data_IF_803716142291
#
_entry.id   IF_803716142291
#
_cell.length_a   1.000
_cell.length_b   1.000
_cell.length_c   1.000
_cell.angle_alpha   90.00
_cell.angle_beta   90.00
_cell.angle_gamma   90.00
#
_symmetry.space_group_name_H-M   'P 1'
#
loop_
_entity.id
_entity.type
_entity.pdbx_description
1 polymer ?
#
# COMPACT_ATOMS: atom_id res chain seq x y z
N UNK A 1 11.26 31.59 -3.91
CA UNK A 1 9.73 32.11 -3.99
C UNK A 1 8.65 30.96 -3.49
N UNK A 2 8.23 30.88 -3.31
CA UNK A 2 6.95 30.07 -2.87
C UNK A 2 6.29 29.00 -3.43
N UNK A 3 6.30 29.49 -4.85
CA UNK A 3 5.44 28.71 -6.02
C UNK A 3 6.87 27.75 -6.80
N UNK A 4 7.93 28.14 -6.80
CA UNK A 4 9.46 27.46 -7.43
C UNK A 4 10.07 26.80 -6.13
N UNK A 5 9.88 26.96 -4.82
CA UNK A 5 10.36 26.50 -4.12
C UNK A 5 9.31 24.75 -3.56
N UNK A 6 7.87 24.92 -3.53
CA UNK A 6 7.17 24.02 -4.03
C UNK A 6 7.11 22.56 -4.89
N UNK A 7 7.32 23.40 -5.84
CA UNK A 7 7.37 22.61 -7.50
C UNK A 7 8.94 21.80 -7.41
N UNK A 8 9.99 22.65 -6.80
CA UNK A 8 11.15 21.98 -6.38
C UNK A 8 11.20 20.87 -5.07
N UNK A 9 10.18 21.36 -4.17
CA UNK A 9 9.99 20.08 -3.24
C UNK A 9 9.42 18.59 -3.88
N UNK A 10 7.94 18.86 -4.84
CA UNK A 10 7.81 18.02 -5.55
C UNK A 10 8.52 17.24 -6.27
N UNK A 11 9.68 17.62 -6.92
CA UNK A 11 10.73 17.06 -7.64
C UNK A 11 11.59 16.20 -7.02
N UNK A 12 11.76 16.40 -5.88
CA UNK A 12 13.28 16.38 -5.06
C UNK A 12 12.51 15.02 -3.75
N UNK A 13 11.37 14.63 -3.66
CA UNK A 13 10.27 14.15 -2.79
C UNK A 13 10.78 12.34 -3.29
N UNK A 14 11.33 12.16 -4.40
CA UNK A 14 11.38 10.74 -4.79
C UNK A 14 12.75 10.70 -5.48
N UNK A 15 13.88 11.37 -4.91
CA UNK A 15 15.10 11.57 -5.29
C UNK A 15 15.02 11.86 -7.37
N UNK A 16 15.51 10.51 -7.74
CA UNK A 16 15.98 10.69 -9.25
C UNK A 16 14.85 10.65 -10.15
N UNK A 17 13.25 9.83 -9.69
CA UNK A 17 12.72 9.33 -10.18
C UNK A 17 12.35 10.61 -11.45
N UNK A 18 12.20 11.98 -11.73
CA UNK A 18 12.02 12.79 -12.61
C UNK A 18 13.05 12.37 -13.80
N UNK A 19 13.88 11.61 -13.95
CA UNK A 19 15.31 11.15 -14.48
C UNK A 19 14.98 9.67 -15.48
N UNK A 20 15.48 9.83 -16.52
CA UNK A 20 15.43 8.43 -17.08
C UNK A 20 17.25 8.29 -18.01
N UNK A 21 17.24 6.87 -18.26
CA UNK A 21 16.30 5.79 -17.21
C UNK A 21 16.55 5.63 -15.59
N UNK A 22 15.23 5.13 -15.18
CA UNK A 22 14.77 5.09 -14.01
C UNK A 22 15.72 5.02 -13.11
N UNK A 23 16.91 4.76 -12.07
CA UNK A 23 17.75 4.54 -11.36
C UNK A 23 17.78 5.29 -9.61
N UNK A 24 18.17 4.50 -8.83
CA UNK A 24 18.03 5.14 -7.54
C UNK A 24 19.67 6.30 -7.70
N UNK A 25 18.86 7.64 -7.22
CA UNK A 25 20.19 8.69 -7.46
C UNK A 25 19.69 9.58 -7.41
N UNK A 26 20.96 10.71 -7.16
CA UNK A 26 20.15 12.30 -6.90
C UNK A 26 20.05 13.03 -7.77
N UNK A 27 18.99 14.09 -7.53
CA UNK A 27 18.51 15.26 -8.87
C UNK A 27 18.84 16.51 -8.15
N UNK A 28 19.77 16.93 -8.88
CA UNK A 28 19.58 18.56 -8.71
C UNK A 28 18.31 18.89 -8.93
N UNK A 29 17.94 20.19 -8.15
CA UNK A 29 17.17 21.40 -8.05
C UNK A 29 17.47 22.73 -7.96
N UNK A 30 17.85 23.35 -9.35
CA UNK A 30 18.28 24.85 -9.10
C UNK A 30 16.87 25.49 -9.11
N UNK A 31 16.33 26.29 -7.77
CA UNK A 31 15.49 27.43 -7.71
C UNK A 31 15.45 28.44 -8.44
N UNK A 32 15.21 29.29 -9.18
CA UNK A 32 15.14 30.48 -9.48
C UNK A 32 13.64 31.44 -8.98
N UNK A 33 13.39 32.70 -9.44
CA UNK A 33 12.71 33.79 -8.93
C UNK A 33 11.24 33.24 -9.74
N UNK A 34 11.27 32.67 -10.83
CA UNK A 34 10.07 32.40 -11.23
C UNK A 34 10.12 30.86 -12.06
N UNK A 35 11.13 29.88 -11.74
CA UNK A 35 11.41 28.58 -12.17
C UNK A 35 12.19 27.99 -11.70
N UNK A 36 11.88 26.55 -11.71
CA UNK A 36 12.76 25.70 -11.36
C UNK A 36 13.69 24.70 -12.61
N UNK A 37 14.95 24.34 -12.26
CA UNK A 37 16.10 23.59 -13.09
C UNK A 37 15.65 22.31 -12.53
N UNK A 38 15.40 21.32 -13.27
CA UNK A 38 15.91 19.95 -12.48
C UNK A 38 16.73 19.20 -13.52
N UNK A 39 18.16 18.54 -13.18
CA UNK A 39 18.78 17.50 -13.60
C UNK A 39 19.43 16.46 -12.92
N UNK A 40 19.55 15.20 -13.06
CA UNK A 40 20.29 14.43 -12.43
C UNK A 40 21.63 14.28 -12.37
N UNK A 41 22.52 14.54 -11.57
CA UNK A 41 23.58 14.57 -11.14
C UNK A 41 24.49 13.46 -11.62
N UNK A 42 24.19 11.97 -12.14
CA UNK A 42 24.65 11.37 -12.63
C UNK A 42 24.53 11.68 -14.40
N UNK A 43 25.91 11.24 -15.20
CA UNK A 43 26.02 11.81 -16.47
C UNK A 43 25.28 11.25 -17.57
N UNK A 44 24.98 9.60 -16.90
CA UNK A 44 24.11 8.66 -17.69
C UNK A 44 22.54 8.77 -17.67
N UNK A 45 22.29 9.58 -16.82
CA UNK A 45 20.64 10.05 -16.93
C UNK A 45 20.54 11.31 -17.38
N UNK A 46 19.33 11.53 -17.61
CA UNK A 46 18.83 12.74 -18.10
C UNK A 46 17.20 12.76 -17.86
N UNK A 47 16.86 14.38 -17.25
CA UNK A 47 15.45 14.80 -17.26
C UNK A 47 14.60 15.15 -18.90
N UNK A 48 13.57 14.62 -19.22
CA UNK A 48 13.23 14.67 -20.48
C UNK A 48 11.78 15.72 -19.52
N UNK A 49 10.80 17.03 -20.56
CA UNK A 49 10.00 17.79 -20.13
C UNK A 49 8.78 16.47 -19.68
N UNK A 50 8.69 15.10 -21.08
CA UNK A 50 7.83 14.08 -20.49
C UNK A 50 7.69 13.43 -18.81
N UNK A 51 9.16 13.16 -19.01
CA UNK A 51 9.66 12.23 -17.36
C UNK A 51 9.19 13.69 -16.23
N UNK A 52 9.92 14.70 -16.05
CA UNK A 52 9.27 15.57 -15.35
C UNK A 52 7.82 16.03 -14.98
N UNK A 53 6.92 15.91 -16.33
CA UNK A 53 5.83 16.38 -16.52
C UNK A 53 4.56 14.97 -15.75
N UNK A 54 5.62 13.91 -16.07
CA UNK A 54 5.29 12.39 -14.97
C UNK A 54 5.15 12.46 -14.11
N UNK A 55 6.41 13.03 -13.15
CA UNK A 55 6.70 13.33 -11.67
C UNK A 55 6.23 13.77 -11.11
N UNK A 56 5.42 15.21 -11.50
CA UNK A 56 4.81 16.02 -11.29
C UNK A 56 2.97 15.55 -11.09
N UNK A 57 2.86 14.80 -11.55
CA UNK A 57 1.56 14.31 -11.41
C UNK A 57 1.79 12.87 -10.24
N UNK A 58 2.52 12.50 -10.30
CA UNK A 58 3.19 11.16 -9.54
C UNK A 58 2.07 11.25 -8.09
N UNK A 59 1.62 10.87 -7.23
CA UNK A 59 0.91 10.52 -6.06
C UNK A 59 0.29 11.94 -5.89
N UNK A 60 -0.51 12.79 -6.51
CA UNK A 60 -1.12 13.76 -6.64
C UNK A 60 -2.48 13.24 -6.87
N UNK A 61 -3.85 14.01 -6.17
CA UNK A 61 -4.69 13.71 -6.96
C UNK A 61 -5.79 14.54 -8.01
N UNK A 62 -5.15 15.67 -8.19
CA UNK A 62 -5.17 16.57 -9.20
C UNK A 62 -3.82 16.68 -10.05
N UNK A 63 -3.93 16.42 -11.36
CA UNK A 63 -2.73 16.97 -12.58
C UNK A 63 -2.47 18.10 -12.35
N UNK A 64 -3.14 19.55 -11.66
CA UNK A 64 -2.44 20.71 -11.90
C UNK A 64 -2.66 21.54 -10.62
N UNK A 65 -3.26 20.96 -9.13
CA UNK A 65 -3.80 21.60 -7.87
C UNK A 65 -2.87 20.94 -7.30
N UNK A 66 -2.02 20.98 -6.43
CA UNK A 66 -1.47 20.00 -5.36
C UNK A 66 -1.17 21.36 -4.20
N UNK A 67 -1.88 20.52 -3.53
CA UNK A 67 -2.60 21.29 -2.05
C UNK A 67 -1.20 20.89 -1.10
N UNK A 68 -0.58 21.83 -0.43
CA UNK A 68 0.10 22.04 0.48
C UNK A 68 -0.30 22.59 1.65
N UNK A 69 0.52 22.92 2.87
CA UNK A 69 0.79 23.23 4.12
C UNK A 69 0.43 24.95 3.79
N UNK A 70 -0.31 25.82 4.18
CA UNK A 70 -0.31 27.58 3.67
C UNK A 70 -0.67 27.37 2.46
N UNK A 71 -1.19 26.68 0.90
CA UNK A 71 -1.73 27.29 0.73
C UNK A 71 -2.04 25.99 -1.07
N UNK A 72 -1.95 25.94 -2.28
CA UNK A 72 -2.08 25.61 -3.30
C UNK A 72 -0.97 26.30 -4.67
N UNK A 73 -0.34 24.79 -4.39
CA UNK A 73 0.65 25.15 -6.09
C UNK A 73 -0.06 24.91 -7.46
N UNK A 74 -0.79 25.63 -7.98
CA UNK A 74 -1.27 25.89 -9.73
C UNK A 74 -0.24 25.66 -10.03
N UNK A 75 -0.25 24.89 -11.21
CA UNK A 75 0.88 23.97 -12.28
C UNK A 75 -0.56 24.40 -13.88
N UNK A 76 -1.38 25.12 -13.52
CA UNK A 76 -2.37 25.18 -15.08
C UNK A 76 -1.48 25.55 -16.10
N UNK A 77 -1.00 26.63 -15.69
CA UNK A 77 -0.11 27.75 -16.71
C UNK A 77 1.58 27.03 -16.65
N UNK A 78 1.89 25.99 -16.25
CA UNK A 78 3.57 25.61 -16.35
C UNK A 78 3.27 25.16 -17.72
N UNK A 79 5.25 25.91 -18.38
CA UNK A 79 5.66 25.55 -19.23
C UNK A 79 7.21 24.40 -18.75
N UNK A 80 7.03 23.47 -19.16
CA UNK A 80 7.65 21.99 -19.09
C UNK A 80 8.50 21.91 -20.59
N UNK A 81 9.92 22.22 -20.12
CA UNK A 81 10.71 22.74 -21.38
C UNK A 81 12.36 22.20 -20.96
N UNK A 82 12.93 21.30 -22.46
CA UNK A 82 14.40 20.94 -22.33
C UNK A 82 15.11 22.13 -22.31
N UNK A 83 16.16 22.37 -21.16
CA UNK A 83 17.21 23.41 -21.27
C UNK A 83 18.15 22.81 -21.85
N UNK A 84 18.91 22.15 -21.63
CA UNK A 84 19.76 21.40 -22.43
C UNK A 84 18.98 19.48 -22.65
N UNK A 85 20.61 19.06 -23.04
CA UNK A 85 20.11 17.20 -23.39
C UNK A 85 19.73 16.64 -21.83
N UNK A 86 20.09 16.97 -20.81
CA UNK A 86 19.55 16.29 -19.66
C UNK A 86 19.08 17.12 -18.35
N UNK A 87 18.81 18.40 -18.71
CA UNK A 87 18.11 19.50 -17.98
C UNK A 87 16.56 20.51 -18.38
N UNK A 88 15.69 19.84 -17.54
CA UNK A 88 14.65 20.52 -18.00
C UNK A 88 14.19 21.74 -17.01
N UNK A 89 13.57 22.75 -17.86
CA UNK A 89 13.16 23.73 -16.74
C UNK A 89 11.77 23.79 -16.87
N UNK A 90 11.19 24.03 -15.42
CA UNK A 90 9.84 24.59 -15.35
C UNK A 90 9.52 25.71 -14.88
N UNK A 91 8.76 26.77 -15.67
CA UNK A 91 8.16 28.09 -14.97
C UNK A 91 6.84 27.87 -15.40
N UNK A 92 6.15 29.34 -14.75
CA UNK A 92 4.96 29.64 -15.01
C UNK A 92 3.37 28.47 -14.07
N UNK A 93 4.08 28.11 -12.95
CA UNK A 93 3.47 27.82 -11.46
C UNK A 93 2.96 28.94 -10.74
N UNK A 94 2.16 28.98 -9.56
CA UNK A 94 1.19 30.07 -9.36
C UNK A 94 1.10 29.60 -7.80
N UNK A 95 1.79 30.63 -6.66
CA UNK A 95 1.18 30.18 -5.61
C UNK A 95 -0.30 30.78 -5.00
N UNK A 96 -0.95 30.15 -4.48
CA UNK A 96 -2.15 30.32 -4.25
C UNK A 96 -2.22 30.21 -2.46
N UNK A 97 -1.67 31.50 -1.49
CA UNK A 97 -1.91 31.37 -0.45
C UNK A 97 -3.31 30.63 0.54
N UNK A 98 -2.76 29.98 1.46
CA UNK A 98 -4.60 29.33 1.97
C UNK A 98 -3.85 29.49 3.51
N UNK A 99 -5.17 29.01 4.66
CA UNK A 99 -4.12 28.83 6.12
C UNK A 99 -3.57 27.67 6.05
N UNK A 100 -2.55 28.11 7.15
CA UNK A 100 -1.42 27.19 7.04
C UNK A 100 -1.96 25.66 7.61
N UNK A 101 -1.70 24.51 7.30
CA UNK A 101 -2.40 23.14 7.88
C UNK A 101 -1.65 22.17 8.22
N UNK A 102 -1.96 21.40 8.90
CA UNK A 102 -0.75 20.24 9.33
C UNK A 102 -1.71 18.75 9.52
N UNK A 103 -1.31 17.93 8.77
CA UNK A 103 -1.87 16.67 8.55
C UNK A 103 -1.41 15.82 9.42
N UNK A 104 -2.42 15.14 9.96
CA UNK A 104 -2.26 14.75 11.32
C UNK A 104 -2.48 12.84 10.83
N UNK A 105 -2.04 12.02 11.08
CA UNK A 105 -1.90 10.68 10.48
C UNK A 105 -1.39 9.67 11.57
N UNK A 106 -2.45 8.94 11.93
CA UNK A 106 -2.37 8.05 12.90
C UNK A 106 -2.58 6.58 12.73
N UNK A 107 -2.14 5.71 13.62
CA UNK A 107 -2.27 4.13 13.70
C UNK A 107 -2.34 3.81 14.97
N UNK A 108 -3.83 2.79 15.04
CA UNK A 108 -3.92 2.10 16.47
C UNK A 108 -3.78 0.73 16.15
N UNK A 109 -3.13 0.52 17.11
CA UNK A 109 -2.28 -1.78 17.47
C UNK A 109 -4.84 -2.07 17.60
N UNK A 110 -4.49 -2.96 16.39
CA UNK A 110 -5.79 -3.55 16.40
C UNK A 110 -5.79 -5.01 16.73
N UNK A 111 -4.78 -5.45 17.01
CA UNK A 111 -4.29 -7.00 17.55
C UNK A 111 -3.47 -7.51 17.41
N UNK A 112 -3.53 -8.54 17.13
CA UNK A 112 -2.35 -9.58 16.37
C UNK A 112 -2.92 -10.21 15.01
N UNK A 113 -1.51 -11.03 14.52
CA UNK A 113 -1.68 -11.78 13.59
C UNK A 113 -0.73 -12.96 13.04
N UNK A 114 -1.68 -13.95 12.18
CA UNK A 114 -0.74 -15.01 12.01
C UNK A 114 -1.46 -15.61 10.83
N UNK A 115 -0.49 -16.14 9.50
CA UNK A 115 -1.03 -16.10 8.51
C UNK A 115 -0.51 -17.50 8.04
N UNK A 116 -1.17 -18.27 7.28
CA UNK A 116 -0.56 -18.90 6.83
C UNK A 116 -0.83 -19.59 4.63
N UNK A 117 0.05 -19.97 4.27
CA UNK A 117 -0.25 -19.82 2.85
C UNK A 117 -0.37 -21.15 2.39
N UNK A 118 -1.14 -21.69 1.08
CA UNK A 118 -1.03 -22.40 0.64
C UNK A 118 -1.44 -22.28 -1.01
N UNK A 119 -1.23 -23.53 -1.82
CA UNK A 119 -1.50 -23.87 -3.09
C UNK A 119 -2.56 -24.95 -3.52
N UNK A 120 -3.15 -24.27 -4.36
CA UNK A 120 -4.15 -26.01 -5.14
C UNK A 120 -4.62 -25.52 -6.36
N UNK A 121 -4.31 -26.93 -6.98
CA UNK A 121 -4.11 -27.17 -8.35
C UNK A 121 -4.98 -27.98 -8.92
N UNK A 122 -6.13 -28.40 -8.34
CA UNK A 122 -6.88 -29.67 -8.24
C UNK A 122 -8.07 -28.74 -8.87
N UNK A 123 -8.70 -29.10 -10.00
CA UNK A 123 -9.18 -28.47 -11.07
C UNK A 123 -11.20 -28.74 -10.68
N UNK A 124 -11.25 -29.96 -9.97
CA UNK A 124 -12.80 -29.91 -8.82
C UNK A 124 -12.81 -28.89 -7.87
N UNK A 125 -11.36 -28.89 -6.98
CA UNK A 125 -11.77 -27.57 -6.14
C UNK A 125 -11.44 -26.59 -6.35
N UNK A 126 -10.68 -26.22 -7.65
CA UNK A 126 -10.43 -24.71 -8.31
C UNK A 126 -11.91 -24.31 -8.64
N UNK A 127 -12.87 -24.98 -9.37
CA UNK A 127 -14.39 -24.49 -9.96
C UNK A 127 -15.17 -24.53 -9.03
N UNK A 128 -15.09 -24.94 -7.75
CA UNK A 128 -15.94 -24.62 -6.74
C UNK A 128 -15.48 -23.70 -5.39
N UNK A 129 -14.11 -23.24 -5.35
CA UNK A 129 -13.02 -22.77 -4.42
C UNK A 129 -13.87 -21.46 -3.73
N UNK A 130 -14.96 -20.98 -3.99
CA UNK A 130 -16.18 -20.02 -3.52
C UNK A 130 -16.69 -21.15 -2.33
N UNK A 131 -17.28 -21.93 -2.56
CA UNK A 131 -18.48 -22.85 -1.91
C UNK A 131 -17.36 -23.68 -0.98
N UNK A 132 -16.21 -24.01 -1.15
CA UNK A 132 -14.71 -24.37 -0.04
C UNK A 132 -14.40 -23.75 0.94
N UNK A 133 -14.26 -22.60 0.41
CA UNK A 133 -13.51 -21.42 1.09
C UNK A 133 -15.19 -21.45 2.11
N UNK A 134 -16.15 -20.94 1.68
CA UNK A 134 -17.22 -20.85 2.70
C UNK A 134 -17.24 -21.71 3.86
N UNK A 135 -17.43 -23.30 3.70
CA UNK A 135 -17.26 -24.29 4.20
C UNK A 135 -15.85 -24.22 4.94
N UNK A 136 -14.66 -24.20 4.56
CA UNK A 136 -13.59 -23.99 6.01
C UNK A 136 -14.23 -22.59 6.80
N UNK A 137 -14.87 -21.65 6.49
CA UNK A 137 -14.71 -20.54 7.34
C UNK A 137 -15.87 -21.09 8.19
N UNK A 138 -17.34 -21.73 7.85
CA UNK A 138 -18.03 -22.25 8.94
C UNK A 138 -17.26 -23.71 9.68
N UNK A 139 -16.61 -24.48 9.22
CA UNK A 139 -16.03 -25.53 9.89
C UNK A 139 -14.71 -24.87 11.03
N UNK A 140 -14.05 -23.85 10.53
CA UNK A 140 -12.81 -23.03 11.22
C UNK A 140 -13.96 -22.57 12.55
N UNK A 141 -14.70 -21.78 12.28
CA UNK A 141 -15.85 -21.09 13.57
C UNK A 141 -16.36 -21.68 14.74
N UNK A 142 -16.69 -23.01 13.72
CA UNK A 142 -17.47 -24.44 14.46
C UNK A 142 -16.01 -24.80 15.86
N UNK A 143 -15.19 -24.50 15.30
CA UNK A 143 -13.56 -25.70 15.92
C UNK A 143 -12.87 -24.60 16.88
N UNK A 144 -13.40 -22.95 16.60
CA UNK A 144 -12.82 -22.10 17.17
C UNK A 144 -13.49 -21.90 18.56
N UNK A 145 -14.78 -21.76 18.43
CA UNK A 145 -15.83 -21.91 19.42
C UNK A 145 -15.69 -23.05 20.01
N UNK A 146 -15.53 -23.94 20.04
CA UNK A 146 -15.05 -25.18 21.23
C UNK A 146 -13.55 -25.06 21.74
N UNK A 147 -13.20 -24.00 21.22
CA UNK A 147 -11.75 -23.91 21.74
C UNK A 147 -11.98 -23.08 22.89
N UNK A 148 -13.08 -22.14 23.30
CA UNK A 148 -13.89 -21.04 24.36
C UNK A 148 -13.20 -19.94 23.79
N UNK A 149 -13.30 -19.89 22.22
CA UNK A 149 -12.67 -18.23 21.65
C UNK A 149 -13.99 -17.89 21.50
N UNK A 150 -14.32 -16.56 21.27
CA UNK A 150 -16.04 -15.88 20.34
C UNK A 150 -15.44 -15.59 19.38
N UNK A 151 -16.63 -15.26 18.79
CA UNK A 151 -16.19 -15.14 17.01
C UNK A 151 -16.09 -13.64 16.85
N UNK A 152 -16.44 -12.62 17.87
CA UNK A 152 -15.59 -11.49 17.70
C UNK A 152 -14.18 -10.69 18.54
N UNK A 153 -13.28 -11.97 18.87
CA UNK A 153 -12.19 -12.23 19.17
C UNK A 153 -11.52 -12.15 18.34
N UNK A 154 -11.42 -12.58 17.28
CA UNK A 154 -11.36 -13.09 16.00
C UNK A 154 -11.73 -12.59 14.76
N UNK A 155 -10.82 -12.43 13.46
CA UNK A 155 -11.35 -12.52 11.81
C UNK A 155 -10.69 -13.34 10.86
N UNK A 156 -11.34 -14.36 10.66
CA UNK A 156 -10.58 -14.98 9.56
C UNK A 156 -10.43 -14.55 8.14
N UNK A 157 -9.41 -13.97 7.56
CA UNK A 157 -8.97 -13.67 6.12
C UNK A 157 -8.82 -14.87 5.30
N UNK A 158 -9.90 -15.26 3.87
CA UNK A 158 -9.01 -15.66 3.22
C UNK A 158 -8.79 -15.21 1.86
N UNK A 159 -7.39 -14.77 1.22
CA UNK A 159 -7.57 -14.00 0.29
C UNK A 159 -7.08 -15.10 -0.65
N UNK A 160 -7.69 -15.00 -2.16
CA UNK A 160 -7.49 -16.01 -3.25
C UNK A 160 -7.03 -15.63 -4.12
N UNK A 161 -5.82 -15.59 -4.42
CA UNK A 161 -4.35 -15.16 -5.52
C UNK A 161 -4.92 -16.25 -6.75
N UNK A 162 -5.02 -15.70 -7.94
CA UNK A 162 -5.41 -16.60 -9.13
C UNK A 162 -6.83 -16.57 -9.18
N UNK A 163 -7.67 -15.81 -8.44
CA UNK A 163 -9.17 -15.36 -8.55
C UNK A 163 -9.70 -14.31 -8.42
N UNK A 164 -9.75 -13.40 -7.36
CA UNK A 164 -9.53 -12.30 -7.35
C UNK A 164 -8.92 -11.44 -5.79
N UNK A 165 -7.61 -12.38 -5.65
CA UNK A 165 -7.09 -11.48 -4.35
C UNK A 165 -6.66 -10.11 -4.37
N UNK A 166 -6.73 -9.78 -5.20
CA UNK A 166 -6.14 -7.76 -5.37
C UNK A 166 -7.39 -6.95 -5.21
N UNK A 167 -8.17 -7.23 -6.26
CA UNK A 167 -9.24 -6.47 -6.44
C UNK A 167 -10.69 -6.78 -5.83
N UNK A 168 -10.44 -7.98 -5.00
CA UNK A 168 -11.73 -8.32 -4.20
C UNK A 168 -12.84 -8.69 -4.94
N UNK A 169 -14.08 -8.12 -4.05
CA UNK A 169 -15.47 -7.87 -5.48
C UNK A 169 -15.47 -6.27 -6.30
N UNK A 170 -14.33 -6.09 -6.01
CA UNK A 170 -14.05 -4.87 -7.37
C UNK A 170 -13.83 -5.85 -8.69
N UNK A 171 -13.03 -6.62 -8.96
CA UNK A 171 -12.71 -7.70 -9.70
C UNK A 171 -13.73 -7.56 -11.22
N UNK A 172 -13.43 -7.48 -11.99
CA UNK A 172 -14.79 -7.66 -13.03
C UNK A 172 -13.89 -9.25 -13.67
N UNK A 173 -13.19 -9.57 -13.69
CA UNK A 173 -12.89 -10.86 -14.63
C UNK A 173 -13.61 -12.15 -13.52
N UNK A 174 -14.80 -12.08 -13.67
CA UNK A 174 -15.60 -13.72 -12.67
C UNK A 174 -15.10 -14.78 -12.94
N UNK A 175 -14.90 -14.86 -13.92
CA UNK A 175 -14.40 -16.43 -14.32
C UNK A 175 -12.82 -16.18 -14.70
N UNK A 176 -12.20 -16.91 -13.80
CA UNK A 176 -10.58 -16.76 -14.19
C UNK A 176 -10.37 -18.27 -14.74
N UNK A 177 -9.52 -18.45 -15.99
CA UNK A 177 -8.64 -19.72 -16.27
C UNK A 177 -7.78 -20.03 -15.48
N UNK A 178 -7.32 -19.62 -14.51
CA UNK A 178 -6.45 -20.01 -13.29
C UNK A 178 -6.11 -21.70 -13.17
N UNK A 179 -5.22 -22.43 -13.72
CA UNK A 179 -4.52 -23.51 -13.48
C UNK A 179 -4.55 -23.66 -11.70
N UNK A 180 -3.75 -22.45 -11.52
CA UNK A 180 -3.87 -22.42 -9.45
C UNK A 180 -4.23 -21.44 -8.52
N UNK A 181 -4.64 -21.92 -7.39
CA UNK A 181 -4.96 -20.64 -6.76
C UNK A 181 -4.29 -20.65 -5.34
N UNK A 182 -3.31 -19.84 -4.86
CA UNK A 182 -2.91 -19.07 -3.75
C UNK A 182 -4.24 -18.68 -2.54
N UNK A 183 -3.88 -19.46 -1.59
CA UNK A 183 -4.38 -19.03 -0.46
C UNK A 183 -4.03 -18.91 0.54
N UNK A 184 -4.04 -17.12 0.88
CA UNK A 184 -3.39 -16.51 2.14
C UNK A 184 -4.38 -16.68 3.11
N UNK A 185 -4.46 -17.37 4.32
CA UNK A 185 -4.83 -17.85 5.31
C UNK A 185 -4.69 -16.63 6.60
N UNK A 186 -5.39 -15.57 6.90
CA UNK A 186 -4.96 -14.70 8.01
C UNK A 186 -5.95 -14.55 8.84
N UNK A 187 -5.22 -15.13 10.57
CA UNK A 187 -5.99 -14.41 11.44
C UNK A 187 -5.33 -13.22 11.90
N UNK A 188 -6.64 -12.58 12.31
CA UNK A 188 -6.47 -11.21 13.04
C UNK A 188 -7.04 -11.63 14.38
N UNK A 189 -6.65 -11.28 15.74
CA UNK A 189 -7.22 -11.92 16.95
C UNK A 189 -6.67 -10.73 18.01
N UNK A 190 -7.66 -10.61 18.94
CA UNK A 190 -7.14 -9.50 20.51
C UNK A 190 -5.70 -10.23 20.99
N UNK A 191 -5.31 -11.74 21.06
CA UNK A 191 -4.07 -12.23 21.53
C UNK A 191 -3.31 -13.16 20.49
N UNK A 192 -1.71 -12.83 20.27
CA UNK A 192 -1.15 -13.79 19.24
C UNK A 192 -1.34 -15.24 19.68
N UNK A 193 -1.65 -16.06 21.24
CA UNK A 193 -1.95 -17.31 20.74
C UNK A 193 -3.22 -17.53 20.32
N UNK A 194 -4.46 -16.61 20.08
CA UNK A 194 -5.44 -16.37 19.26
C UNK A 194 -5.53 -16.59 17.78
N UNK A 195 -4.84 -15.55 17.47
CA UNK A 195 -4.23 -15.61 15.79
C UNK A 195 -4.09 -16.90 15.98
N UNK A 196 -2.71 -17.60 16.10
CA UNK A 196 -1.94 -18.75 16.56
C UNK A 196 -3.09 -19.98 15.96
N UNK A 197 -3.84 -20.38 16.98
CA UNK A 197 -4.84 -21.23 17.66
C UNK A 197 -5.91 -21.33 16.23
N UNK A 198 -5.86 -20.03 15.72
CA UNK A 198 -7.29 -19.59 14.33
C UNK A 198 -6.67 -20.59 13.46
N UNK A 199 -5.20 -19.93 13.12
CA UNK A 199 -4.76 -20.55 11.71
C UNK A 199 -4.32 -21.69 11.38
N UNK A 200 -3.61 -22.34 12.59
CA UNK A 200 -3.71 -23.45 12.84
C UNK A 200 -4.69 -24.20 12.41
N UNK A 201 -5.64 -24.19 13.23
CA UNK A 201 -7.21 -25.51 12.80
C UNK A 201 -7.57 -24.52 11.57
N UNK A 202 -7.01 -23.22 10.49
CA UNK A 202 -7.83 -22.85 9.26
C UNK A 202 -6.91 -23.64 8.75
N UNK A 203 -6.29 -23.98 8.82
CA UNK A 203 -4.71 -24.85 7.85
C UNK A 203 -5.16 -25.96 7.36
N UNK A 204 -5.34 -27.09 9.30
CA UNK A 204 -5.64 -28.40 9.01
C UNK A 204 -7.31 -28.91 8.43
N UNK A 205 -8.48 -27.53 8.70
CA UNK A 205 -9.41 -27.52 8.03
C UNK A 205 -9.22 -27.32 6.15
N UNK A 206 -8.27 -26.61 5.75
CA UNK A 206 -7.86 -26.04 4.08
C UNK A 206 -7.41 -28.17 3.86
N UNK A 207 -6.40 -28.15 4.46
CA UNK A 207 -6.17 -29.48 3.97
C UNK A 207 -7.15 -31.04 3.96
N UNK A 208 -7.54 -30.58 4.92
CA UNK A 208 -8.68 -32.21 4.93
C UNK A 208 -10.28 -31.91 4.75
N UNK A 209 -10.82 -30.62 4.66
CA UNK A 209 -12.24 -30.27 4.00
C UNK A 209 -12.31 -31.60 2.99
N UNK A 210 -13.48 -32.05 2.48
CA UNK A 210 -14.09 -32.55 1.20
C UNK A 210 -14.83 -31.52 0.87
N UNK A 211 -14.85 -32.27 -0.63
CA UNK A 211 -16.05 -31.52 -1.42
C UNK A 211 -16.30 -32.38 -2.60
N UNK A 212 -16.99 -31.95 -3.65
CA UNK A 212 -17.89 -32.84 -4.39
C UNK A 212 -17.00 -33.49 -5.47
N UNK A 213 -17.22 -34.62 -6.16
CA UNK A 213 -16.35 -35.13 -7.38
C UNK A 213 -14.63 -35.49 -6.41
N UNK A 214 -14.20 -35.23 -5.13
CA UNK A 214 -13.24 -35.22 -4.67
C UNK A 214 -12.86 -36.73 -5.37
N UNK A 215 -11.28 -36.95 -5.90
CA UNK A 215 -11.05 -38.07 -6.04
C UNK A 215 -9.90 -38.91 -4.80
N UNK A 216 -9.36 -37.84 -4.68
CA UNK A 216 -8.59 -38.53 -3.48
C UNK A 216 -8.86 -37.96 -1.62
N UNK A 217 -9.20 -38.42 -1.00
CA UNK A 217 -9.16 -38.64 0.67
C UNK A 217 -8.46 -37.38 1.42
N UNK A 218 -7.63 -37.17 1.07
CA UNK A 218 -6.66 -36.22 2.20
C UNK A 218 -6.09 -35.36 1.16
N UNK A 219 -5.52 -34.23 1.53
CA UNK A 219 -4.44 -33.50 0.66
C UNK A 219 -5.02 -32.45 -0.10
N UNK A 220 -5.37 -31.78 0.19
CA UNK A 220 -5.98 -30.73 -1.14
C UNK A 220 -5.19 -29.41 -1.17
N UNK A 221 -3.93 -28.96 -0.31
CA UNK A 221 -3.36 -27.75 -0.56
C UNK A 221 -1.59 -28.46 -0.34
N UNK A 222 -1.13 -27.57 -0.59
CA UNK A 222 0.42 -27.83 -0.52
C UNK A 222 0.92 -26.43 -0.19
N UNK A 223 1.97 -26.45 1.13
CA UNK A 223 2.76 -25.86 1.89
C UNK A 223 3.96 -25.46 1.38
N UNK A 224 4.35 -24.20 1.19
CA UNK A 224 5.18 -23.74 0.57
C UNK A 224 6.21 -23.71 1.77
N UNK A 225 6.39 -24.31 3.00
CA UNK A 225 7.20 -23.51 4.51
C UNK A 225 6.78 -24.58 5.39
N UNK A 226 7.99 -24.89 6.28
CA UNK A 226 7.85 -25.79 7.19
C UNK A 226 8.43 -25.01 8.46
N UNK A 227 7.87 -24.37 9.65
CA UNK A 227 6.49 -24.67 9.71
C UNK A 227 5.81 -23.57 8.59
N UNK A 228 4.34 -24.45 8.65
CA UNK A 228 3.62 -23.44 7.38
C UNK A 228 2.97 -22.43 7.77
N UNK A 229 3.15 -22.14 9.18
CA UNK A 229 2.59 -20.74 10.16
C UNK A 229 3.26 -19.71 10.63
N UNK A 230 3.07 -18.41 10.07
CA UNK A 230 3.77 -17.75 10.57
C UNK A 230 3.39 -16.48 11.13
N UNK A 231 4.12 -16.21 12.52
CA UNK A 231 3.23 -15.19 13.67
C UNK A 231 3.56 -13.51 12.36
N UNK A 232 2.96 -13.12 12.73
CA UNK A 232 3.10 -11.50 12.58
C UNK A 232 3.23 -10.24 13.25
N UNK A 233 2.81 -11.17 14.67
CA UNK A 233 2.65 -9.95 16.10
C UNK A 233 1.64 -9.24 15.94
N UNK A 234 1.99 -8.20 16.60
CA UNK A 234 1.20 -6.87 16.67
C UNK A 234 1.08 -6.07 15.56
N UNK A 235 -0.13 -5.85 15.34
CA UNK A 235 -0.70 -5.50 13.71
C UNK A 235 -1.67 -4.03 14.00
N UNK A 236 -1.27 -3.09 13.14
CA UNK A 236 -1.91 -1.63 13.02
C UNK A 236 -2.96 -1.43 12.19
N UNK A 237 -3.89 -0.85 12.57
CA UNK A 237 -4.90 0.52 11.15
C UNK A 237 -4.57 1.64 11.27
N UNK A 238 -5.08 1.90 10.10
CA UNK A 238 -4.95 3.46 10.04
C UNK A 238 -5.97 3.94 10.54
N UNK A 239 -6.30 5.00 11.83
CA UNK A 239 -7.04 5.52 12.28
C UNK A 239 -7.02 6.58 12.58
N UNK A 240 -6.35 7.54 12.54
CA UNK A 240 -6.48 9.14 12.25
C UNK A 240 -6.14 9.25 11.24
N UNK A 241 -6.85 10.28 10.32
CA UNK A 241 -6.94 11.18 8.83
C UNK A 241 -7.07 12.54 9.17
N UNK A 242 -7.19 13.44 9.69
CA UNK A 242 -7.60 14.81 10.11
C UNK A 242 -6.81 15.75 9.70
N UNK A 243 -6.66 16.56 9.66
CA UNK A 243 -6.68 18.12 9.03
C UNK A 243 -6.42 19.51 10.33
N UNK A 244 -5.24 19.99 11.15
CA UNK A 244 -5.50 20.85 11.94
C UNK A 244 -4.94 22.11 10.89
N UNK A 245 -5.67 23.39 12.14
CA UNK A 245 -5.38 24.55 10.92
C UNK A 245 -4.77 25.22 12.24
N UNK A 246 -3.51 25.44 12.81
CA UNK A 246 -3.36 25.84 13.56
C UNK A 246 -2.91 27.01 13.82
N UNK A 247 -2.79 28.16 14.68
CA UNK A 247 -2.74 29.59 14.67
C UNK A 247 -1.36 29.86 14.27
N UNK A 248 -0.14 29.32 14.65
CA UNK A 248 1.52 29.05 13.86
C UNK A 248 1.54 27.74 13.34
N UNK A 249 2.60 27.90 12.52
CA UNK A 249 3.18 26.35 11.90
C UNK A 249 3.75 25.76 13.03
N UNK A 250 4.47 26.15 13.98
CA UNK A 250 5.36 25.57 15.21
C UNK A 250 4.67 25.22 16.59
N UNK A 251 3.60 25.82 16.39
CA UNK A 251 2.73 25.67 17.52
C UNK A 251 2.59 24.29 17.84
N UNK A 252 2.48 22.88 17.05
CA UNK A 252 2.20 21.65 16.95
C UNK A 252 4.28 20.88 17.22
N UNK A 253 4.74 21.72 17.16
CA UNK A 253 6.10 21.67 17.41
C UNK A 253 7.39 21.89 18.08
N UNK A 254 7.04 21.91 19.47
CA UNK A 254 7.89 22.43 20.40
C UNK A 254 9.62 21.92 20.17
N UNK A 255 10.37 23.34 20.06
CA UNK A 255 11.46 22.89 19.54
C UNK A 255 12.67 23.36 20.61
N UNK A 256 13.25 22.83 21.39
CA UNK A 256 13.93 23.15 22.61
C UNK A 256 15.43 22.72 21.77
N UNK A 257 16.29 24.17 22.22
CA UNK A 257 17.75 23.97 22.09
C UNK A 257 18.33 23.83 23.01
N UNK A 258 19.71 22.90 22.45
CA UNK A 258 20.85 22.47 23.71
C UNK A 258 22.08 23.13 23.35
N UNK A 259 22.44 23.79 24.11
CA UNK A 259 23.84 24.19 24.16
C UNK A 259 24.96 22.83 24.45
N UNK A 260 25.67 22.33 23.63
CA UNK A 260 26.56 21.37 23.46
C UNK A 260 28.17 21.96 23.67
#
# INVERSE_FOLDING_TARGET
PPAPAWFAGKMLECGCNAALPKRHDCLLATVGDDYVEVEPINPELACTPLSVAVQALHENASPIHHREPGGILDTSNCKIEAVSPRAVRVSGMQWKPQPYTIKLEGAEKTGYSAIAFAGTRDPGLVAQIDQFADSVRAAVATKVTALGVSPEEYQLVLRLYGRNGVMGAAEIVQQTASHEIGILAEAVAKTQEIANAVVGLTRVTLLHSDFPGRLCKEGNMAFPFSPSDIERGAIYQFSLRHVVEPDDPLEMFPIDYENI
#
